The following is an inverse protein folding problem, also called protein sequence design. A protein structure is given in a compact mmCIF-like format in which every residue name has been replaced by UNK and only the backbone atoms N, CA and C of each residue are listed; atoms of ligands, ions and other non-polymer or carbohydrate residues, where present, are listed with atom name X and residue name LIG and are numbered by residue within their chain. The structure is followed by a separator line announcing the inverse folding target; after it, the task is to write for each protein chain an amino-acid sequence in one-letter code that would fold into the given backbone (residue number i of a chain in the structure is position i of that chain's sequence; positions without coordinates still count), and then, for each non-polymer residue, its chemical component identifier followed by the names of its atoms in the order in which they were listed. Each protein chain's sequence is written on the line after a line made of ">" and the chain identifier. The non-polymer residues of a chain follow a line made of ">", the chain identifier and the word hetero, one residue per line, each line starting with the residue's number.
data_IF_182393203975
#
_entry.id   IF_182393203975
#
_cell.length_a   1.000
_cell.length_b   1.000
_cell.length_c   1.000
_cell.angle_alpha   90.00
_cell.angle_beta   90.00
_cell.angle_gamma   90.00
#
_symmetry.space_group_name_H-M   'P 1'
#
loop_
_entity.id
_entity.type
_entity.pdbx_description
1 polymer ?
#
# COMPACT_ATOMS: atom_id res chain seq x y z
N UNK A 1 -21.86 6.90 -18.58
CA UNK A 1 -22.67 5.55 -18.19
C UNK A 1 -21.94 4.45 -17.01
N UNK A 2 -22.38 4.99 -16.10
CA UNK A 2 -21.80 3.88 -14.81
C UNK A 2 -23.34 2.81 -14.68
N UNK A 3 -22.48 2.13 -14.57
CA UNK A 3 -23.74 0.68 -14.06
C UNK A 3 -23.54 0.74 -12.66
N UNK A 4 -24.31 1.15 -12.01
CA UNK A 4 -24.59 0.63 -10.65
C UNK A 4 -24.94 -0.90 -10.42
N UNK A 5 -23.91 -1.10 -9.85
CA UNK A 5 -24.57 -2.67 -9.34
C UNK A 5 -23.13 -3.73 -9.29
N UNK A 6 -21.90 -3.32 -9.97
CA UNK A 6 -20.70 -4.45 -9.98
C UNK A 6 -20.05 -3.97 -8.78
N UNK A 7 -19.33 -4.76 -7.72
CA UNK A 7 -18.65 -4.48 -7.00
C UNK A 7 -17.33 -4.05 -7.48
N UNK A 8 -16.72 -3.25 -7.02
CA UNK A 8 -15.62 -2.35 -7.42
C UNK A 8 -14.63 -3.78 -7.67
N UNK A 9 -14.28 -3.85 -9.14
CA UNK A 9 -13.22 -4.79 -8.91
C UNK A 9 -11.90 -4.52 -8.76
N UNK A 10 -10.75 -5.18 -8.37
CA UNK A 10 -9.63 -4.38 -7.86
C UNK A 10 -8.65 -4.43 -9.15
N UNK A 11 -8.45 -3.55 -9.70
CA UNK A 11 -7.61 -3.54 -10.81
C UNK A 11 -5.67 -4.25 -10.70
N UNK A 12 -4.88 -4.50 -11.77
CA UNK A 12 -4.17 -5.04 -11.44
C UNK A 12 -3.04 -3.79 -10.33
N UNK A 13 -3.49 -2.74 -11.14
CA UNK A 13 -2.39 -1.49 -10.26
C UNK A 13 -3.05 -1.36 -8.63
N UNK A 14 -4.17 -1.33 -8.65
CA UNK A 14 -5.06 -1.89 -6.97
C UNK A 14 -4.55 -3.11 -6.39
N UNK A 15 -4.18 -4.07 -6.69
CA UNK A 15 -4.06 -4.96 -6.05
C UNK A 15 -2.49 -4.60 -5.78
N UNK A 16 -1.42 -4.19 -6.44
CA UNK A 16 -0.03 -3.87 -6.13
C UNK A 16 -0.14 -2.64 -5.52
N UNK A 17 -0.78 -1.99 -5.53
CA UNK A 17 -1.08 -0.85 -4.31
C UNK A 17 -1.38 -1.19 -2.84
N UNK A 18 -2.00 -2.13 -3.21
CA UNK A 18 -2.62 -3.08 -1.59
C UNK A 18 -1.02 -3.61 -1.21
N UNK A 19 -0.04 -4.07 -2.18
CA UNK A 19 1.05 -4.81 -1.41
C UNK A 19 2.19 -4.14 -1.27
N UNK A 20 2.38 -2.51 -1.65
CA UNK A 20 3.49 -1.42 -1.33
C UNK A 20 3.12 -1.84 0.05
N UNK A 21 4.55 -0.69 0.55
CA UNK A 21 4.59 -0.47 1.87
C UNK A 21 4.17 0.56 2.26
N UNK A 22 3.42 0.83 3.23
CA UNK A 22 2.71 2.13 3.81
C UNK A 22 3.62 3.50 3.13
N UNK A 23 4.71 3.71 3.25
CA UNK A 23 5.41 5.18 2.60
C UNK A 23 5.29 4.84 1.32
N UNK A 24 5.76 4.02 0.49
CA UNK A 24 5.10 3.60 -1.02
C UNK A 24 3.58 4.33 -1.45
N UNK A 25 2.76 3.43 -0.61
CA UNK A 25 1.71 3.61 -1.11
C UNK A 25 1.10 5.28 -0.75
N UNK A 26 1.56 5.40 0.57
CA UNK A 26 1.05 7.34 0.73
C UNK A 26 1.87 7.85 -0.36
N UNK A 27 3.45 7.79 -0.73
CA UNK A 27 4.05 8.48 -2.12
C UNK A 27 3.33 8.03 -3.63
N UNK A 28 2.49 7.28 -3.88
CA UNK A 28 1.97 7.32 -4.76
C UNK A 28 0.09 7.96 -4.91
N UNK A 29 -0.36 8.17 -3.88
CA UNK A 29 -1.33 8.85 -3.51
C UNK A 29 -1.41 10.54 -3.85
N UNK A 30 0.12 10.76 -2.72
CA UNK A 30 0.33 12.22 -2.82
C UNK A 30 1.19 12.74 -4.54
N UNK A 31 1.90 11.59 -5.38
CA UNK A 31 1.53 11.87 -6.70
C UNK A 31 0.53 12.29 -7.63
N UNK A 32 -0.29 11.35 -7.27
CA UNK A 32 -1.52 11.80 -8.14
C UNK A 32 -2.08 13.23 -7.53
N UNK A 33 -1.88 13.63 -6.32
CA UNK A 33 -2.20 14.53 -5.20
C UNK A 33 -1.87 15.51 -5.96
N UNK A 34 -0.64 15.83 -6.27
CA UNK A 34 0.37 16.94 -6.51
C UNK A 34 0.03 16.91 -8.22
N UNK A 35 -0.14 15.73 -9.46
CA UNK A 35 -0.53 15.84 -10.72
C UNK A 35 -1.77 16.36 -10.96
N UNK A 36 -3.14 15.92 -10.12
CA UNK A 36 -4.18 17.13 -10.00
C UNK A 36 -4.68 18.06 -9.31
N UNK A 37 -3.29 18.52 -8.77
CA UNK A 37 -3.03 19.83 -8.41
C UNK A 37 -3.83 21.35 -9.60
N UNK A 38 -2.89 21.19 -10.67
CA UNK A 38 -3.20 22.07 -11.79
C UNK A 38 -4.51 22.07 -12.08
N UNK A 39 -5.27 21.05 -11.74
CA UNK A 39 -6.87 20.95 -12.64
C UNK A 39 -7.86 21.33 -11.21
N UNK A 40 -7.02 21.84 -10.07
CA UNK A 40 -7.58 22.27 -9.59
C UNK A 40 -7.22 24.08 -9.15
N UNK A 41 -6.34 24.48 -9.88
CA UNK A 41 -5.90 25.77 -10.35
C UNK A 41 -4.80 25.75 -8.99
N UNK A 42 -4.10 25.27 -8.42
CA UNK A 42 -3.20 25.04 -7.42
C UNK A 42 -1.78 25.07 -8.04
N UNK A 43 -1.11 25.62 -7.59
CA UNK A 43 0.25 25.42 -8.53
C UNK A 43 0.77 24.44 -7.73
N UNK A 44 1.16 23.29 -8.68
CA UNK A 44 2.21 21.55 -7.83
C UNK A 44 3.44 22.48 -7.03
N UNK A 45 4.15 23.42 -7.30
CA UNK A 45 5.11 23.86 -6.69
C UNK A 45 4.71 24.58 -5.04
N UNK A 46 3.43 25.47 -5.19
CA UNK A 46 3.10 25.46 -3.48
C UNK A 46 2.87 24.49 -2.95
N UNK A 47 1.78 23.75 -3.96
CA UNK A 47 1.64 22.12 -2.72
C UNK A 47 2.67 21.36 -2.21
N UNK A 48 4.14 21.43 -3.26
CA UNK A 48 4.96 20.77 -2.70
C UNK A 48 5.85 21.54 -1.16
N UNK A 49 5.71 22.82 -1.95
CA UNK A 49 6.51 23.44 -0.80
C UNK A 49 5.76 23.33 0.51
N UNK A 50 4.69 23.56 0.34
CA UNK A 50 3.60 23.17 1.82
C UNK A 50 3.87 21.86 2.24
N UNK A 51 3.52 20.52 1.51
CA UNK A 51 4.19 19.41 1.88
C UNK A 51 5.45 19.00 2.63
N UNK A 52 6.46 19.54 2.04
CA UNK A 52 8.01 19.75 2.45
C UNK A 52 7.68 20.29 3.92
N UNK A 53 7.60 21.75 4.02
CA UNK A 53 6.71 22.23 5.52
C UNK A 53 6.80 21.39 6.51
N UNK A 54 5.28 21.09 6.18
CA UNK A 54 4.41 19.92 7.26
C UNK A 54 5.41 18.41 7.68
N UNK A 55 6.38 18.58 6.39
CA UNK A 55 7.66 17.23 7.05
C UNK A 55 8.24 17.67 8.18
N UNK A 56 8.66 18.78 8.45
CA UNK A 56 9.52 19.41 9.26
C UNK A 56 8.75 19.35 10.46
N UNK A 57 7.40 19.63 10.42
CA UNK A 57 6.79 19.97 11.84
C UNK A 57 7.03 18.64 12.83
N UNK A 58 6.98 19.52 13.96
CA UNK A 58 7.31 18.25 15.36
C UNK A 58 5.50 17.51 15.09
N UNK A 59 6.46 16.18 15.68
CA UNK A 59 4.78 14.75 15.83
C UNK A 59 3.80 15.61 17.05
N UNK A 60 2.98 15.61 17.21
CA UNK A 60 2.50 15.67 18.25
C UNK A 60 2.32 17.06 18.81
N UNK A 61 2.99 18.03 18.25
CA UNK A 61 2.73 19.36 18.39
C UNK A 61 1.40 20.11 17.53
N UNK A 62 0.47 21.63 18.08
CA UNK A 62 -0.48 21.66 17.82
C UNK A 62 0.04 22.85 16.83
N UNK A 63 -0.91 22.98 15.85
CA UNK A 63 -0.22 24.55 14.92
C UNK A 63 -1.98 24.79 14.34
N UNK A 64 -1.75 25.86 14.15
CA UNK A 64 -3.25 26.79 14.45
C UNK A 64 -3.70 26.82 12.94
N UNK A 65 -5.02 26.41 12.18
CA UNK A 65 -5.60 26.54 10.97
C UNK A 65 -5.59 27.88 10.31
N UNK A 66 -5.47 29.15 11.34
CA UNK A 66 -5.86 30.51 10.97
C UNK A 66 -4.60 30.93 10.38
N UNK A 67 -3.66 30.33 10.41
CA UNK A 67 -2.07 30.92 9.79
C UNK A 67 -2.11 30.70 8.77
N UNK A 68 -3.15 29.28 8.14
CA UNK A 68 -2.51 29.12 6.79
C UNK A 68 -3.41 29.59 5.86
N UNK A 69 -3.09 29.51 4.44
CA UNK A 69 -3.98 29.90 3.42
C UNK A 69 -5.34 29.23 3.07
N UNK A 70 -6.01 30.03 1.90
CA UNK A 70 -7.16 28.77 1.56
C UNK A 70 -6.85 27.41 1.13
N UNK A 71 -5.86 27.75 0.34
CA UNK A 71 -5.16 26.34 -0.46
C UNK A 71 -4.58 25.18 0.60
N UNK A 72 -3.69 25.69 1.55
CA UNK A 72 -2.95 24.70 2.58
C UNK A 72 -4.36 24.38 3.45
N UNK A 73 -5.57 25.13 3.63
CA UNK A 73 -6.55 24.74 4.43
C UNK A 73 -7.07 23.51 3.77
N UNK A 74 -7.29 23.27 2.93
CA UNK A 74 -7.79 22.44 1.96
C UNK A 74 -7.28 21.45 1.73
N UNK A 75 -5.72 21.48 1.26
CA UNK A 75 -4.44 20.31 1.36
C UNK A 75 -4.77 19.78 2.76
N UNK A 76 -4.99 20.35 4.67
CA UNK A 76 -4.98 19.98 5.42
C UNK A 76 -5.88 19.01 5.51
N UNK A 77 -7.40 19.27 4.75
CA UNK A 77 -8.72 18.62 4.96
C UNK A 77 -8.11 17.47 4.29
N UNK A 78 -7.80 17.39 2.96
CA UNK A 78 -7.40 16.00 2.16
C UNK A 78 -6.13 15.06 2.70
N UNK A 79 -5.34 15.79 3.88
CA UNK A 79 -4.58 15.16 4.44
C UNK A 79 -5.29 14.32 5.32
N UNK A 80 -5.79 14.91 6.15
CA UNK A 80 -6.63 14.33 7.20
C UNK A 80 -7.46 13.22 6.75
N UNK A 81 -7.60 13.11 5.88
CA UNK A 81 -8.43 11.55 5.12
C UNK A 81 -7.59 10.79 5.32
N UNK A 82 -6.54 10.86 4.71
CA UNK A 82 -5.54 10.42 4.44
C UNK A 82 -4.68 9.73 5.25
N UNK A 83 -5.15 10.25 7.17
CA UNK A 83 -4.58 9.95 8.19
C UNK A 83 -3.08 10.84 8.50
N UNK A 84 -2.62 11.56 7.65
CA UNK A 84 -1.23 12.27 8.05
C UNK A 84 -1.22 13.59 9.11
N UNK A 85 -3.10 13.93 9.27
CA UNK A 85 -2.83 15.51 9.87
C UNK A 85 -3.98 14.58 10.84
N UNK A 86 -3.99 15.34 11.86
CA UNK A 86 -5.30 15.16 13.05
C UNK A 86 -5.81 16.53 12.94
N UNK A 87 -7.31 16.93 12.78
CA UNK A 87 -7.82 17.74 13.17
C UNK A 87 -8.31 18.11 14.70
N UNK A 88 -7.98 19.53 15.70
CA UNK A 88 -8.69 19.46 17.35
C UNK A 88 -9.11 20.70 16.66
N UNK A 89 -10.54 20.51 16.87
CA UNK A 89 -11.87 21.55 17.37
C UNK A 89 -11.66 22.26 18.92
N UNK A 90 -10.93 23.72 18.86
CA UNK A 90 -11.21 24.24 20.05
C UNK A 90 -12.98 25.14 20.22
N UNK A 91 -13.02 25.78 20.95
CA UNK A 91 -14.24 26.29 20.74
C UNK A 91 -14.42 27.74 20.62
N UNK A 92 -12.81 28.02 20.27
CA UNK A 92 -12.72 29.16 18.65
C UNK A 92 -12.04 28.96 17.57
N UNK A 93 -10.58 28.22 18.26
CA UNK A 93 -9.87 27.94 16.97
C UNK A 93 -9.76 26.43 16.61
N UNK A 94 -9.40 26.60 15.67
CA UNK A 94 -9.24 25.06 15.24
C UNK A 94 -7.59 24.73 14.78
N UNK A 95 -7.05 23.34 15.47
CA UNK A 95 -5.74 23.16 15.36
C UNK A 95 -5.27 22.28 14.66
N UNK A 96 -4.53 22.13 13.91
CA UNK A 96 -3.72 20.61 12.97
C UNK A 96 -3.03 19.62 14.02
N UNK A 97 -2.62 18.35 14.19
CA UNK A 97 -1.61 18.07 14.71
C UNK A 97 -1.25 16.90 13.36
N UNK A 98 0.50 16.92 13.03
CA UNK A 98 0.78 16.13 12.54
C UNK A 98 1.07 14.56 12.61
N UNK A 99 0.85 13.30 12.28
CA UNK A 99 0.99 12.54 12.93
C UNK A 99 2.67 11.71 12.11
N UNK A 100 2.86 10.18 12.31
CA UNK A 100 4.08 10.41 12.09
C UNK A 100 4.53 9.86 10.35
N UNK A 101 3.55 9.66 9.55
CA UNK A 101 3.16 9.63 8.50
C UNK A 101 3.06 10.90 7.58
N UNK A 102 2.82 12.14 7.83
CA UNK A 102 3.83 13.63 7.57
C UNK A 102 4.96 13.74 7.96
N UNK A 103 5.63 13.64 9.01
CA UNK A 103 6.97 13.76 9.33
C UNK A 103 7.64 13.01 8.65
N UNK A 104 7.33 11.55 8.11
CA UNK A 104 8.35 10.96 7.25
C UNK A 104 7.88 11.06 6.19
N UNK A 105 6.52 12.03 5.65
CA UNK A 105 6.89 11.95 3.85
C UNK A 105 7.78 12.55 3.65
N UNK A 106 9.00 13.36 3.85
CA UNK A 106 10.21 14.13 2.77
C UNK A 106 10.99 12.57 3.00
N UNK A 107 11.13 11.84 4.08
CA UNK A 107 12.20 10.71 3.88
C UNK A 107 11.76 9.47 2.87
N UNK A 108 9.63 9.56 2.37
CA UNK A 108 9.69 8.52 1.49
C UNK A 108 9.50 9.13 0.12
N UNK A 109 9.84 10.85 0.17
CA UNK A 109 10.27 11.55 -1.12
C UNK A 109 11.97 11.03 -1.16
N UNK A 110 12.84 10.89 -0.56
CA UNK A 110 14.36 10.38 -1.12
C UNK A 110 14.46 8.97 -1.16
N UNK A 111 13.94 7.83 -0.54
CA UNK A 111 14.07 6.68 0.03
C UNK A 111 12.94 6.11 -0.24
N UNK A 112 12.73 5.01 -1.47
CA UNK A 112 12.08 3.62 -1.70
C UNK A 112 12.35 2.66 -0.57
N UNK A 113 12.45 3.10 1.31
CA UNK A 113 12.79 2.29 1.69
C UNK A 113 11.84 1.15 1.95
N UNK A 114 12.11 0.23 1.67
CA UNK A 114 11.42 -1.33 1.71
C UNK A 114 11.38 -1.44 3.32
N UNK A 115 10.55 -1.04 3.90
CA UNK A 115 10.45 -1.84 5.21
C UNK A 115 9.43 -3.11 5.25
N UNK A 116 10.48 -4.10 5.38
CA UNK A 116 10.38 -5.37 4.91
C UNK A 116 8.93 -6.23 6.56
N UNK A 117 7.68 -5.99 6.08
CA UNK A 117 7.03 -6.31 6.62
C UNK A 117 6.50 -7.61 6.42
N UNK A 118 6.79 -8.58 6.60
CA UNK A 118 6.19 -9.88 5.81
C UNK A 118 7.54 -10.92 5.02
N UNK A 119 7.66 -12.42 5.53
CA UNK A 119 8.79 -13.07 4.94
C UNK A 119 7.65 -14.22 4.63
N UNK A 120 7.31 -14.44 3.16
CA UNK A 120 6.92 -15.27 2.50
C UNK A 120 7.99 -16.43 1.88
N UNK A 121 8.01 -17.65 2.45
CA UNK A 121 8.44 -18.64 1.87
C UNK A 121 8.03 -20.03 1.31
N UNK A 122 8.27 -20.26 -0.10
CA UNK A 122 7.52 -21.47 -0.64
C UNK A 122 8.60 -22.15 -1.25
N UNK A 123 7.74 -23.78 -0.86
CA UNK A 123 8.64 -24.72 -1.06
C UNK A 123 8.69 -25.58 -2.50
N UNK A 124 9.56 -26.17 -2.89
CA UNK A 124 9.43 -26.85 -3.85
C UNK A 124 7.92 -27.94 -4.06
N UNK A 125 7.17 -28.29 -3.01
CA UNK A 125 6.35 -28.91 -3.31
C UNK A 125 5.25 -28.19 -2.71
N UNK A 126 5.19 -26.77 -3.31
CA UNK A 126 3.94 -25.80 -3.44
C UNK A 126 2.86 -25.47 -2.05
N UNK A 127 3.99 -25.37 -0.75
CA UNK A 127 3.51 -25.03 0.72
C UNK A 127 4.44 -23.76 0.54
N UNK A 128 3.38 -23.15 0.93
CA UNK A 128 4.02 -21.76 1.28
C UNK A 128 3.45 -21.32 2.66
N UNK A 129 5.36 -20.50 3.34
CA UNK A 129 5.17 -20.46 4.78
C UNK A 129 4.39 -18.74 5.33
N UNK A 130 3.85 -17.85 5.02
CA UNK A 130 4.23 -16.55 5.75
C UNK A 130 4.46 -16.13 7.02
N UNK A 131 5.19 -15.18 6.92
CA UNK A 131 5.49 -14.63 8.57
C UNK A 131 5.00 -13.61 8.25
N UNK A 132 3.70 -13.25 8.76
CA UNK A 132 3.90 -11.90 8.95
C UNK A 132 2.00 -12.21 9.92
N UNK A 133 2.16 -10.93 10.82
CA UNK A 133 0.85 -10.40 11.66
C UNK A 133 -0.12 -9.81 11.04
N UNK A 134 0.34 -9.14 9.45
CA UNK A 134 -1.06 -8.30 9.14
C UNK A 134 -1.80 -9.36 8.72
N UNK A 135 -3.33 -8.83 8.59
CA UNK A 135 -4.28 -9.52 8.07
C UNK A 135 -4.52 -9.37 6.96
N UNK A 136 -4.18 -8.18 6.31
CA UNK A 136 -3.95 -7.69 4.87
C UNK A 136 -3.08 -9.10 4.03
N UNK A 137 -2.05 -9.28 4.37
CA UNK A 137 -1.15 -9.78 4.29
C UNK A 137 -2.26 -11.90 3.76
N UNK A 138 -2.60 -11.96 4.83
CA UNK A 138 -3.59 -13.26 5.04
C UNK A 138 -4.37 -13.24 4.02
N UNK A 139 -5.64 -12.41 3.52
CA UNK A 139 -6.53 -12.04 2.51
C UNK A 139 -5.76 -12.19 1.50
N UNK A 140 -4.52 -11.60 1.28
CA UNK A 140 -4.09 -11.34 0.09
C UNK A 140 -3.52 -12.86 -0.87
N UNK A 141 -2.84 -13.69 0.76
CA UNK A 141 -2.82 -15.08 0.25
C UNK A 141 -3.76 -15.98 -0.37
N UNK A 142 -4.82 -15.89 0.36
CA UNK A 142 -5.89 -16.58 -0.07
C UNK A 142 -6.56 -16.08 -1.25
N UNK A 143 -6.38 -15.36 -1.83
CA UNK A 143 -6.67 -14.94 -3.43
C UNK A 143 -5.92 -16.16 -4.21
N UNK A 144 -5.08 -16.81 -4.10
CA UNK A 144 -3.94 -17.72 -5.27
C UNK A 144 -4.04 -19.06 -3.88
N UNK A 145 -3.68 -18.96 -2.89
CA UNK A 145 -3.35 -20.10 -2.43
C UNK A 145 -4.94 -20.90 -0.86
N UNK A 146 -4.38 -21.96 -1.03
CA UNK A 146 -5.33 -22.54 0.09
C UNK A 146 -5.23 -22.41 1.33
N UNK A 147 -5.27 -21.46 2.51
CA UNK A 147 -4.57 -21.56 3.80
C UNK A 147 -5.26 -22.87 4.28
N UNK A 148 -4.10 -23.11 5.33
CA UNK A 148 -4.29 -24.68 5.91
C UNK A 148 -4.61 -24.85 7.23
N UNK A 149 -3.45 -23.66 7.86
CA UNK A 149 -3.40 -23.10 9.33
C UNK A 149 -3.02 -21.77 9.53
N UNK A 150 -3.93 -21.06 10.37
CA UNK A 150 -3.07 -19.80 10.79
C UNK A 150 -2.84 -19.54 12.09
N UNK A 151 -1.52 -19.26 12.46
CA UNK A 151 -1.06 -18.98 13.92
C UNK A 151 -1.24 -17.37 14.29
N UNK A 152 -0.84 -17.27 15.34
CA UNK A 152 -0.38 -15.19 15.26
C UNK A 152 0.92 -14.44 14.60
N UNK A 153 1.57 -14.86 14.03
CA UNK A 153 2.64 -14.92 13.27
C UNK A 153 3.19 -15.89 12.22
N UNK A 154 2.17 -16.66 11.78
CA UNK A 154 2.60 -17.66 10.83
C UNK A 154 0.97 -18.12 10.06
N UNK A 155 1.08 -18.03 8.89
CA UNK A 155 0.39 -18.96 7.95
C UNK A 155 0.75 -19.91 6.93
N UNK A 156 0.52 -20.77 7.41
CA UNK A 156 0.58 -21.87 6.40
C UNK A 156 -0.36 -22.15 5.47
N UNK A 157 -0.32 -21.85 4.13
CA UNK A 157 -0.80 -22.53 2.32
C UNK A 157 -0.21 -23.69 1.39
N UNK A 158 -1.20 -23.91 0.88
CA UNK A 158 -0.61 -24.48 -0.23
C UNK A 158 -0.73 -24.04 -1.37
N UNK A 159 -0.41 -24.08 -2.67
CA UNK A 159 -0.93 -23.50 -3.74
C UNK A 159 -1.32 -24.57 -4.49
N UNK A 160 -2.54 -24.47 -4.92
CA UNK A 160 -3.12 -25.70 -5.65
C UNK A 160 -3.53 -25.14 -7.04
N UNK A 161 -3.83 -26.22 -8.13
CA UNK A 161 -4.16 -25.96 -9.30
C UNK A 161 -5.71 -25.33 -8.85
N UNK A 162 -6.68 -25.79 -8.22
CA UNK A 162 -8.14 -25.43 -7.83
C UNK A 162 -7.63 -23.81 -7.36
N UNK A 163 -6.55 -23.54 -6.53
CA UNK A 163 -6.58 -21.63 -5.85
C UNK A 163 -6.16 -21.20 -7.34
N UNK A 164 -5.53 -21.47 -7.86
CA UNK A 164 -4.71 -20.31 -9.11
C UNK A 164 -5.74 -20.28 -10.34
N UNK A 165 -6.79 -21.17 -10.58
CA UNK A 165 -7.77 -20.94 -11.33
C UNK A 165 -8.84 -20.03 -10.89
N UNK A 166 -8.65 -19.93 -9.69
CA UNK A 166 -10.07 -19.40 -8.95
C UNK A 166 -9.34 -17.92 -8.72
N UNK A 167 -8.22 -17.18 -8.50
CA UNK A 167 -7.62 -16.11 -8.54
C UNK A 167 -7.31 -15.21 -10.28
N UNK A 168 -7.50 -16.61 -11.25
CA UNK A 168 -6.99 -16.00 -12.56
C UNK A 168 -8.83 -15.55 -13.14
N UNK A 169 -9.87 -16.33 -11.92
CA UNK A 169 -11.46 -15.90 -12.99
C UNK A 169 -11.76 -14.93 -12.52
N UNK A 170 -10.95 -14.17 -10.94
CA UNK A 170 -11.50 -13.11 -10.46
C UNK A 170 -9.84 -12.33 -10.58
N UNK A 171 -8.92 -11.99 -12.13
CA UNK A 171 -8.62 -11.79 -12.98
C UNK A 171 -6.56 -10.86 -11.97
N UNK A 172 -6.80 -11.97 -11.23
CA UNK A 172 -5.66 -11.72 -11.02
C UNK A 172 -4.63 -12.77 -12.27
N UNK A 173 -3.47 -11.99 -12.50
CA UNK A 173 -2.75 -12.70 -13.34
C UNK A 173 -1.28 -13.38 -12.81
N UNK A 174 -1.12 -14.60 -13.70
CA UNK A 174 0.13 -15.27 -13.17
C UNK A 174 1.47 -14.96 -12.77
N UNK A 175 1.54 -13.53 -13.31
CA UNK A 175 2.78 -12.45 -12.86
C UNK A 175 2.45 -11.68 -12.30
N UNK A 176 1.54 -11.20 -11.78
CA UNK A 176 1.24 -10.92 -10.24
C UNK A 176 1.40 -11.81 -8.88
N UNK A 177 0.87 -13.22 -9.46
CA UNK A 177 0.99 -14.12 -8.29
C UNK A 177 2.55 -14.55 -8.44
N UNK A 178 3.64 -14.08 -9.16
CA UNK A 178 5.22 -14.24 -9.09
C UNK A 178 5.63 -13.36 -8.74
N UNK A 179 5.27 -12.09 -8.74
CA UNK A 179 5.86 -10.59 -8.63
C UNK A 179 4.92 -10.93 -6.49
N UNK A 180 4.09 -10.69 -6.70
CA UNK A 180 4.06 -11.16 -5.07
C UNK A 180 4.67 -12.31 -3.82
N UNK A 181 4.79 -13.51 -4.55
CA UNK A 181 5.50 -14.32 -4.08
C UNK A 181 6.91 -13.75 -3.64
N UNK A 182 7.39 -12.88 -4.73
CA UNK A 182 9.12 -12.47 -5.20
C UNK A 182 9.06 -11.34 -4.08
N UNK A 183 8.25 -10.31 -4.08
CA UNK A 183 8.29 -9.40 -3.05
C UNK A 183 8.91 -9.81 -2.10
N UNK A 184 8.16 -10.75 -1.18
CA UNK A 184 8.40 -11.36 -0.04
C UNK A 184 9.29 -11.88 0.54
N UNK A 185 10.06 -12.36 -0.68
CA UNK A 185 11.15 -13.11 0.07
C UNK A 185 12.76 -12.17 0.17
N UNK A 186 13.08 -12.90 1.27
CA UNK A 186 14.71 -12.31 1.69
C UNK A 186 15.76 -13.58 0.84
N UNK A 187 15.51 -14.59 1.20
CA UNK A 187 16.38 -15.40 0.32
C UNK A 187 16.39 -15.47 -0.48
N UNK A 188 17.98 -15.18 -0.82
CA UNK A 188 18.65 -15.00 -2.50
C UNK A 188 19.25 -16.82 -2.26
N UNK A 189 18.26 -17.44 -2.42
CA UNK A 189 18.56 -19.40 -2.87
C UNK A 189 17.42 -19.50 -3.15
N UNK A 190 17.33 -20.03 -4.79
CA UNK A 190 15.60 -20.60 -5.05
C UNK A 190 15.21 -19.78 -6.41
N UNK A 191 15.52 -19.24 -7.51
CA UNK A 191 14.93 -18.65 -8.24
C UNK A 191 15.25 -19.13 -9.65
N UNK A 192 16.33 -20.03 -9.15
CA UNK A 192 16.38 -20.86 -11.10
C UNK A 192 15.74 -22.51 -10.67
N UNK A 193 14.64 -23.08 -9.43
CA UNK A 193 13.67 -23.72 -9.63
C UNK A 193 12.72 -23.66 -9.57
N UNK A 194 11.94 -23.01 -8.54
CA UNK A 194 10.53 -22.32 -8.30
C UNK A 194 10.00 -21.20 -9.58
N UNK A 195 10.88 -21.05 -9.98
CA UNK A 195 10.33 -19.89 -11.50
C UNK A 195 10.22 -21.05 -12.42
N UNK A 196 11.09 -21.85 -12.66
CA UNK A 196 10.76 -23.17 -13.36
C UNK A 196 9.57 -23.83 -13.28
N UNK A 197 9.34 -24.61 -12.24
CA UNK A 197 8.35 -25.13 -11.95
C UNK A 197 6.84 -24.41 -12.08
N UNK A 198 6.73 -23.08 -11.54
CA UNK A 198 5.37 -22.08 -12.00
C UNK A 198 5.22 -22.60 -13.28
N UNK A 199 6.34 -21.71 -13.89
CA UNK A 199 6.21 -22.10 -15.33
C UNK A 199 6.30 -23.59 -16.36
N UNK A 200 6.48 -24.46 -15.73
CA UNK A 200 5.49 -25.82 -16.00
C UNK A 200 4.08 -26.03 -15.41
N UNK A 201 3.78 -25.33 -14.81
CA UNK A 201 2.07 -25.13 -14.75
C UNK A 201 1.35 -24.86 -15.34
N UNK A 202 2.85 -23.10 -15.62
CA UNK A 202 1.93 -22.18 -16.76
C UNK A 202 1.46 -22.78 -18.41
N UNK A 203 2.34 -22.90 -18.87
CA UNK A 203 3.00 -23.40 -20.11
C UNK A 203 2.04 -24.89 -20.54
N UNK A 204 1.34 -25.64 -19.97
CA UNK A 204 0.30 -26.44 -20.39
C UNK A 204 -1.15 -26.31 -19.89
#
# INVERSE_FOLDING_TARGET
>A
FHRDGEAAKLSENGFQFLLMETNAQLWYIMREYISSAEERGVDPTDLISFLLELSFHTQGAAYSLSTLTEVQRVAIMDLMELGLVKLQQGRKDSWFIPTKLATNLSSSLSDSAASKEGIVVVETNFRLYAYSASKLHCEILRLFSRVEYQLPNLIVGAITKESLYGAFDNGITAEQVIVLITHFYMIHCYIDTCSYALFFFFVR
#
